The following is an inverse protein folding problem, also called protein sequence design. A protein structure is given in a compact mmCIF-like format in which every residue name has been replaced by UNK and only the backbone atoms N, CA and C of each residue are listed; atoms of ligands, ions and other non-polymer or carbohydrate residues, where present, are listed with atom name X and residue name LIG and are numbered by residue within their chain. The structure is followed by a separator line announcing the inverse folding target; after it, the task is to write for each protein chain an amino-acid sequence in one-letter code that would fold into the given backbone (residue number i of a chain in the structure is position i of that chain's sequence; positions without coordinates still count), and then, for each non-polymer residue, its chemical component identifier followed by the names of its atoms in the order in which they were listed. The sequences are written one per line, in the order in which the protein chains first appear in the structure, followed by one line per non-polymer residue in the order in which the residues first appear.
data_IF_543419783372
#
_entry.id   IF_543419783372
#
_cell.length_a   1.000
_cell.length_b   1.000
_cell.length_c   1.000
_cell.angle_alpha   90.00
_cell.angle_beta   90.00
_cell.angle_gamma   90.00
#
_symmetry.space_group_name_H-M   'P 1'
#
loop_
_entity.id
_entity.type
_entity.pdbx_description
1 polymer ?
#
# COMPACT_ATOMS: atom_id res chain seq x y z
N UNK A 1 -2.09 -0.63 10.12
CA UNK A 1 -0.92 -0.27 9.91
C UNK A 1 -0.25 -0.61 8.28
N UNK A 2 0.85 -0.59 8.12
CA UNK A 2 1.45 -1.38 6.84
C UNK A 2 2.69 -1.36 6.79
N UNK A 3 3.33 -2.61 6.56
CA UNK A 3 4.72 -3.10 6.48
C UNK A 3 4.95 -3.50 5.05
N UNK A 4 6.27 -3.14 4.47
CA UNK A 4 7.19 -3.44 3.21
C UNK A 4 7.91 -4.30 3.92
N UNK A 5 7.39 -5.76 3.05
CA UNK A 5 8.38 -6.82 3.93
C UNK A 5 9.46 -7.50 3.26
N UNK A 6 9.51 -6.94 2.30
CA UNK A 6 10.88 -7.14 1.31
C UNK A 6 10.70 -5.85 0.21
N UNK A 7 12.46 -5.81 -0.07
CA UNK A 7 12.57 -4.71 -1.12
C UNK A 7 12.94 -5.68 -2.61
N UNK A 8 12.56 -6.51 -2.83
CA UNK A 8 13.09 -7.58 -3.93
C UNK A 8 11.52 -7.62 -4.52
N UNK A 9 11.60 -7.42 -5.75
CA UNK A 9 10.53 -7.13 -6.49
C UNK A 9 11.27 -7.93 -8.28
N UNK A 10 10.22 -8.69 -8.79
CA UNK A 10 10.30 -9.44 -9.72
C UNK A 10 9.83 -8.18 -10.98
N UNK A 11 9.23 -7.13 -10.88
CA UNK A 11 9.27 -5.98 -11.64
C UNK A 11 9.76 -4.72 -11.54
N UNK A 12 9.70 -3.79 -12.31
CA UNK A 12 10.20 -2.23 -12.75
C UNK A 12 9.36 -1.44 -13.00
N UNK A 13 8.23 -0.96 -12.28
CA UNK A 13 7.25 -0.39 -12.69
C UNK A 13 7.71 1.33 -12.65
N UNK A 14 7.11 1.53 -14.12
CA UNK A 14 7.15 2.83 -13.95
C UNK A 14 6.67 3.88 -12.93
N UNK A 15 7.62 4.68 -12.31
CA UNK A 15 7.23 5.62 -10.71
C UNK A 15 6.92 4.57 -9.56
N UNK A 16 7.20 3.57 -9.46
CA UNK A 16 7.41 2.71 -8.35
C UNK A 16 7.84 3.32 -6.85
N UNK A 17 6.81 3.64 -6.16
CA UNK A 17 7.49 4.36 -4.64
C UNK A 17 8.67 3.85 -3.88
N UNK A 18 8.34 2.20 -3.91
CA UNK A 18 9.39 1.49 -3.70
C UNK A 18 10.71 1.50 -3.93
N UNK A 19 10.48 1.50 -5.97
CA UNK A 19 11.89 1.64 -6.23
C UNK A 19 12.74 2.91 -5.78
N UNK A 20 11.65 3.83 -6.16
CA UNK A 20 12.43 5.31 -5.95
C UNK A 20 12.82 5.18 -4.23
N UNK A 21 12.43 4.68 -3.46
CA UNK A 21 13.03 5.10 -2.13
C UNK A 21 14.26 3.74 -2.19
N UNK A 22 14.27 2.64 -2.45
CA UNK A 22 15.50 1.74 -2.77
C UNK A 22 16.56 2.05 -3.14
N UNK A 23 16.68 3.00 -3.98
CA UNK A 23 18.13 3.85 -4.79
C UNK A 23 19.20 3.80 -3.49
N UNK A 24 18.58 4.22 -2.12
CA UNK A 24 19.94 5.09 -1.38
C UNK A 24 20.32 4.00 -0.48
N UNK A 25 19.78 2.96 -0.15
CA UNK A 25 19.82 2.04 0.77
C UNK A 25 19.95 0.70 0.62
N UNK A 26 21.06 0.27 0.33
CA UNK A 26 21.42 -1.40 0.89
C UNK A 26 21.40 -1.71 1.99
N UNK A 27 20.53 -2.13 2.32
CA UNK A 27 19.62 -2.98 3.74
C UNK A 27 19.64 -3.78 3.67
N UNK A 28 19.87 -5.39 4.51
CA UNK A 28 19.24 -6.64 4.15
C UNK A 28 17.72 -6.21 4.61
N UNK A 29 17.06 -6.92 4.31
CA UNK A 29 15.36 -7.40 5.03
C UNK A 29 15.31 -7.59 5.93
N UNK A 30 14.83 -7.66 6.89
CA UNK A 30 14.37 -8.00 7.96
C UNK A 30 14.01 -10.03 8.02
N UNK A 31 14.37 -11.11 8.95
CA UNK A 31 14.44 -11.68 8.88
C UNK A 31 13.25 -12.18 9.58
N UNK A 32 12.20 -13.67 9.15
CA UNK A 32 11.01 -14.12 9.24
C UNK A 32 10.49 -14.44 10.93
N UNK A 33 11.86 -14.47 11.24
CA UNK A 33 11.76 -14.48 13.27
C UNK A 33 10.89 -13.17 13.50
N UNK A 34 11.57 -11.88 12.97
CA UNK A 34 11.64 -10.92 13.94
C UNK A 34 10.37 -10.07 13.15
N UNK A 35 9.67 -10.22 11.70
CA UNK A 35 8.29 -10.52 11.53
C UNK A 35 7.51 -10.96 12.47
N UNK A 36 7.83 -12.52 12.50
CA UNK A 36 6.55 -12.93 12.98
C UNK A 36 7.00 -12.14 14.90
N UNK A 37 7.66 -11.82 15.26
CA UNK A 37 7.70 -11.10 16.76
C UNK A 37 6.77 -9.99 16.25
N UNK A 38 7.42 -9.22 15.49
CA UNK A 38 6.05 -8.01 15.48
C UNK A 38 4.51 -7.91 14.88
N UNK A 39 4.53 -9.04 14.24
CA UNK A 39 3.08 -9.08 14.46
C UNK A 39 2.44 -10.07 15.35
N UNK A 40 3.40 -10.60 16.40
CA UNK A 40 3.00 -11.36 17.57
C UNK A 40 2.64 -9.86 18.78
N UNK A 41 2.98 -8.91 18.37
CA UNK A 41 3.57 -7.49 19.27
C UNK A 41 2.20 -6.62 18.79
N UNK A 42 2.07 -6.82 17.25
CA UNK A 42 0.80 -6.03 17.04
C UNK A 42 -0.91 -6.38 17.36
N UNK A 43 -0.73 -7.64 17.07
CA UNK A 43 -1.47 -8.68 17.87
C UNK A 43 -2.16 -8.27 19.16
N UNK A 44 -0.80 -8.19 20.29
CA UNK A 44 -0.89 -7.88 21.47
C UNK A 44 -1.71 -6.46 21.90
N UNK A 45 -1.13 -5.83 20.57
CA UNK A 45 -1.41 -3.64 20.83
C UNK A 45 -3.12 -3.87 20.08
N UNK A 46 -3.68 -5.02 19.91
CA UNK A 46 -5.10 -4.64 19.34
C UNK A 46 -4.83 -4.50 17.81
N UNK A 47 -3.89 -5.03 17.11
CA UNK A 47 -3.90 -3.95 15.54
C UNK A 47 -4.64 -5.47 14.82
N UNK A 48 -5.69 -4.91 14.18
CA UNK A 48 -6.98 -5.92 13.59
C UNK A 48 -6.47 -5.75 12.12
N UNK A 49 -5.82 -5.02 11.61
CA UNK A 49 -5.46 -4.53 10.41
C UNK A 49 -4.05 -4.47 9.99
N UNK A 50 -3.27 -5.02 9.12
CA UNK A 50 -1.93 -4.72 8.43
C UNK A 50 -1.87 -5.17 6.99
N UNK A 51 -1.73 -4.02 6.24
CA UNK A 51 -1.27 -4.27 4.88
C UNK A 51 -0.01 -4.74 4.91
N UNK A 52 0.31 -5.52 4.03
CA UNK A 52 1.12 -6.08 3.51
C UNK A 52 2.11 -5.63 1.62
N UNK A 53 3.06 -4.95 2.01
CA UNK A 53 3.54 -4.79 0.64
C UNK A 53 5.39 -4.79 0.91
N UNK A 54 6.02 -4.12 -0.07
CA UNK A 54 7.39 -3.94 0.07
C UNK A 54 7.31 -4.05 -2.21
N UNK A 55 8.73 -4.70 -2.55
CA UNK A 55 8.57 -4.97 -3.70
C UNK A 55 7.52 -5.88 -4.21
N UNK A 56 8.13 -7.52 -3.76
CA UNK A 56 6.87 -7.76 -4.27
C UNK A 56 6.98 -9.15 -2.82
N UNK A 57 5.79 -8.95 -1.87
CA UNK A 57 5.70 -9.82 -1.23
C UNK A 57 5.46 -11.36 -1.57
N UNK A 58 5.22 -12.20 -2.44
CA UNK A 58 5.23 -13.33 -2.52
C UNK A 58 6.23 -14.01 -3.03
N UNK A 59 7.49 -13.03 -2.76
CA UNK A 59 8.88 -13.48 -2.81
C UNK A 59 9.45 -14.10 -1.55
N UNK A 60 8.70 -13.52 -0.51
CA UNK A 60 8.56 -13.55 1.07
C UNK A 60 7.86 -14.62 1.96
N UNK A 61 7.57 -16.18 1.11
CA UNK A 61 6.73 -16.85 1.33
C UNK A 61 6.99 -17.14 3.69
N UNK A 62 8.17 -17.22 3.70
CA UNK A 62 8.89 -17.28 5.20
C UNK A 62 8.31 -16.59 6.17
N UNK A 63 7.62 -15.14 5.44
CA UNK A 63 7.02 -14.22 6.38
C UNK A 63 5.84 -13.98 6.06
N UNK A 64 5.24 -14.50 5.05
CA UNK A 64 3.37 -14.61 4.58
C UNK A 64 3.45 -15.89 5.57
N UNK A 65 4.19 -16.72 5.54
CA UNK A 65 3.73 -18.17 7.31
C UNK A 65 3.81 -17.60 8.45
N UNK A 66 4.26 -16.45 8.58
CA UNK A 66 4.52 -15.95 9.95
C UNK A 66 3.04 -14.79 10.39
N UNK A 67 2.98 -14.31 9.41
CA UNK A 67 1.68 -13.12 9.14
C UNK A 67 0.00 -14.44 9.29
N UNK A 68 0.01 -15.48 9.04
CA UNK A 68 -0.82 -16.57 8.72
C UNK A 68 -1.02 -16.84 9.69
N UNK A 69 -0.52 -17.08 10.38
CA UNK A 69 -0.43 -17.91 11.63
C UNK A 69 -1.13 -16.44 12.87
N UNK A 70 -1.09 -15.67 12.69
CA UNK A 70 -1.81 -14.40 13.64
C UNK A 70 -3.22 -14.05 12.55
N UNK A 71 -4.20 -15.08 13.13
CA UNK A 71 -5.64 -14.98 12.67
C UNK A 71 -6.59 -13.94 13.77
N UNK A 72 -5.76 -13.44 13.94
CA UNK A 72 -6.54 -12.17 14.41
C UNK A 72 -6.14 -10.68 13.90
N UNK A 73 -5.53 -10.47 13.00
CA UNK A 73 -4.97 -9.80 12.02
C UNK A 73 -5.53 -10.48 10.40
N UNK A 74 -6.27 -9.25 10.03
CA UNK A 74 -6.20 -9.04 8.99
C UNK A 74 -5.08 -8.84 8.16
N UNK A 75 -4.84 -9.78 6.96
CA UNK A 75 -3.75 -9.02 6.35
C UNK A 75 -3.88 -8.60 4.84
N UNK A 76 -4.20 -7.74 3.84
CA UNK A 76 -4.37 -7.34 2.60
C UNK A 76 -2.80 -7.32 2.38
N UNK A 77 -2.63 -8.34 1.28
CA UNK A 77 -1.25 -8.79 0.73
C UNK A 77 -1.32 -7.66 -1.30
N UNK A 78 -0.80 -6.71 -0.99
CA UNK A 78 -0.52 -6.39 -2.20
C UNK A 78 0.86 -6.98 -3.21
N UNK A 79 -0.04 -7.54 -3.75
CA UNK A 79 0.98 -7.84 -4.95
C UNK A 79 0.66 -7.47 -6.53
N UNK A 80 2.04 -7.70 -7.07
CA UNK A 80 1.50 -7.65 -8.56
C UNK A 80 1.05 -8.78 -9.43
N UNK A 81 0.78 -9.68 -8.79
CA UNK A 81 -0.14 -11.09 -9.27
C UNK A 81 1.05 -12.13 -10.00
N UNK A 82 1.92 -12.11 -10.27
CA UNK A 82 3.01 -12.74 -11.03
C UNK A 82 3.57 -13.87 -10.58
N UNK A 83 3.49 -14.19 -9.62
CA UNK A 83 3.79 -14.80 -8.59
C UNK A 83 2.71 -16.17 -8.28
N UNK A 84 0.89 -15.25 -8.30
CA UNK A 84 0.24 -16.06 -7.95
C UNK A 84 -0.51 -17.20 -8.94
N UNK A 85 0.34 -18.52 -8.62
CA UNK A 85 0.22 -19.93 -8.95
C UNK A 85 -1.15 -20.80 -8.36
N UNK A 86 -1.20 -22.74 -8.82
CA UNK A 86 -1.87 -23.21 -7.60
C UNK A 86 -1.44 -23.45 -6.74
N UNK A 87 -0.10 -22.89 -6.11
CA UNK A 87 0.14 -23.18 -4.89
C UNK A 87 0.21 -21.86 -3.51
N UNK A 88 -0.15 -21.09 -4.65
CA UNK A 88 -0.27 -19.29 -4.12
C UNK A 88 -1.41 -19.28 -3.44
N UNK A 89 -2.59 -19.59 -4.57
CA UNK A 89 -3.97 -19.72 -4.26
C UNK A 89 -4.35 -20.71 -3.35
N UNK A 90 -4.03 -21.74 -3.26
CA UNK A 90 -4.16 -22.55 -2.23
C UNK A 90 -3.81 -22.28 -0.79
N UNK A 91 -2.69 -21.28 -0.51
CA UNK A 91 -2.49 -21.07 0.47
C UNK A 91 -2.96 -19.98 0.86
N UNK A 92 -3.69 -18.79 0.23
CA UNK A 92 -4.66 -18.06 0.48
C UNK A 92 -6.22 -18.64 0.41
N UNK A 93 -6.49 -19.38 0.00
CA UNK A 93 -7.42 -20.12 0.09
C UNK A 93 -7.63 -20.99 1.41
N UNK A 94 -6.53 -21.43 2.08
CA UNK A 94 -6.43 -21.94 3.51
C UNK A 94 -6.46 -20.96 4.43
N UNK A 95 -5.99 -19.86 4.24
CA UNK A 95 -5.25 -18.94 5.23
C UNK A 95 -6.28 -16.84 5.09
N UNK A 96 -7.78 -17.52 5.40
CA UNK A 96 -8.98 -16.24 5.39
C UNK A 96 -8.15 -15.38 5.79
N UNK A 97 -7.30 -15.09 6.55
CA UNK A 97 -6.90 -13.80 7.22
C UNK A 97 -5.99 -13.19 6.11
N UNK A 98 -5.54 -13.71 5.20
CA UNK A 98 -4.45 -13.24 4.17
C UNK A 98 -5.42 -13.17 2.98
N UNK A 99 -5.51 -11.74 2.31
CA UNK A 99 -6.44 -11.24 1.21
C UNK A 99 -5.06 -10.74 0.40
N UNK A 100 -5.17 -11.73 -1.08
CA UNK A 100 -4.73 -10.97 -1.97
C UNK A 100 -5.47 -9.52 -2.38
N UNK A 101 -4.60 -8.49 -2.59
CA UNK A 101 -5.03 -7.14 -3.07
C UNK A 101 -4.14 -6.78 -4.46
N UNK A 102 -4.37 -7.36 -6.06
CA UNK A 102 -3.75 -8.01 -7.20
C UNK A 102 -3.91 -6.47 -7.79
N UNK A 103 -2.60 -5.93 -8.30
CA UNK A 103 -2.28 -4.55 -8.87
C UNK A 103 -2.31 -3.94 -10.06
N UNK A 104 -3.30 -3.06 -10.41
CA UNK A 104 -4.01 -3.14 -11.74
C UNK A 104 -3.73 -1.55 -12.02
N UNK A 105 -3.67 -1.02 -13.38
CA UNK A 105 -3.73 0.73 -13.60
C UNK A 105 -5.07 0.84 -14.95
N UNK A 106 -5.65 -0.16 -14.90
CA UNK A 106 -6.70 -0.18 -15.56
C UNK A 106 -6.46 -0.86 -16.63
N UNK A 107 -7.32 -1.30 -17.96
CA UNK A 107 -7.42 -2.39 -18.69
C UNK A 107 -5.32 -2.22 -19.30
N UNK A 108 -5.63 -3.18 -20.04
CA UNK A 108 -4.18 -3.48 -20.79
C UNK A 108 -3.12 -2.44 -21.32
N UNK A 109 -4.02 -1.69 -22.30
CA UNK A 109 -2.34 -0.43 -22.32
C UNK A 109 -2.49 0.02 -21.11
N UNK A 110 -3.13 0.58 -20.22
CA UNK A 110 -2.45 1.37 -19.04
C UNK A 110 -1.56 0.41 -18.17
N UNK A 111 -2.17 -1.23 -17.94
CA UNK A 111 -1.37 -1.64 -16.93
C UNK A 111 0.07 -1.90 -17.84
N UNK A 112 -0.01 -2.27 -19.08
CA UNK A 112 1.10 -2.81 -19.69
C UNK A 112 2.11 -1.57 -19.70
N UNK A 113 1.77 -0.57 -19.82
CA UNK A 113 2.75 0.35 -20.31
C UNK A 113 2.82 1.07 -19.12
N UNK A 114 2.68 0.69 -17.83
CA UNK A 114 3.34 1.28 -16.51
C UNK A 114 4.17 0.13 -15.78
N UNK A 115 3.31 -1.59 -16.18
CA UNK A 115 4.34 -2.50 -15.63
C UNK A 115 5.27 -3.74 -15.97
N UNK A 116 4.71 -3.25 -17.37
CA UNK A 116 5.82 -4.08 -18.26
C UNK A 116 4.46 -4.93 -19.63
N UNK A 117 5.05 -5.50 -20.60
CA UNK A 117 3.91 -6.24 -21.72
C UNK A 117 3.74 -7.70 -21.11
N UNK A 118 2.04 -7.52 -21.22
CA UNK A 118 2.07 -9.38 -21.14
C UNK A 118 1.56 -9.13 -19.67
N UNK A 119 1.91 -8.29 -18.75
CA UNK A 119 1.60 -7.64 -17.36
C UNK A 119 0.03 -8.00 -17.18
N UNK A 120 -0.68 -7.59 -17.85
CA UNK A 120 -2.46 -7.52 -17.79
C UNK A 120 -2.70 -8.99 -18.02
N UNK A 121 -2.15 -9.65 -18.62
CA UNK A 121 -2.85 -11.14 -19.27
C UNK A 121 -2.03 -12.22 -17.64
N UNK A 122 -1.21 -11.70 -17.15
CA UNK A 122 -0.66 -12.75 -16.40
C UNK A 122 -1.47 -12.19 -15.27
N UNK A 123 -2.02 -10.86 -14.45
CA UNK A 123 -3.15 -10.57 -13.47
C UNK A 123 -4.31 -11.08 -13.82
N UNK A 124 -5.11 -11.51 -14.58
CA UNK A 124 -6.09 -11.75 -15.27
C UNK A 124 -6.10 -13.44 -15.17
N UNK A 125 -5.16 -14.06 -15.20
CA UNK A 125 -4.75 -15.48 -15.25
C UNK A 125 -4.89 -15.60 -13.34
N UNK A 126 -3.90 -14.34 -12.79
CA UNK A 126 -3.75 -15.12 -11.23
C UNK A 126 -5.26 -14.77 -11.01
N UNK A 127 -6.09 -13.79 -11.38
CA UNK A 127 -7.68 -13.60 -10.48
C UNK A 127 -8.37 -14.82 -10.92
N UNK A 128 -8.18 -15.58 -11.97
CA UNK A 128 -8.97 -16.37 -12.28
C UNK A 128 -8.73 -18.22 -11.57
N UNK A 129 -7.63 -18.13 -10.91
CA UNK A 129 -6.93 -18.91 -10.12
C UNK A 129 -7.63 -18.76 -8.90
N UNK A 130 -7.87 -17.56 -7.99
CA UNK A 130 -8.16 -17.29 -7.15
C UNK A 130 -9.61 -17.19 -6.98
N UNK A 131 -10.33 -17.21 -7.96
CA UNK A 131 -11.49 -17.36 -7.95
C UNK A 131 -11.82 -19.01 -8.10
N UNK A 132 -11.21 -19.72 -8.66
CA UNK A 132 -11.31 -20.88 -8.99
C UNK A 132 -11.07 -21.76 -7.37
N UNK A 133 -10.38 -21.18 -6.76
CA UNK A 133 -9.97 -21.41 -5.43
C UNK A 133 -10.75 -20.78 -4.49
N UNK A 134 -11.93 -20.15 -4.70
CA UNK A 134 -12.69 -19.96 -3.64
C UNK A 134 -12.40 -18.79 -2.63
N UNK A 135 -11.27 -17.85 -3.05
CA UNK A 135 -10.20 -16.86 -2.20
C UNK A 135 -11.37 -15.17 -2.54
N UNK A 136 -11.04 -15.26 -1.13
CA UNK A 136 -11.54 -13.23 -1.51
C UNK A 136 -10.70 -12.72 -1.62
N UNK A 137 -10.43 -11.54 -2.71
CA UNK A 137 -9.36 -10.88 -3.24
C UNK A 137 -9.87 -9.62 -3.90
N UNK A 138 -9.37 -8.72 -3.63
CA UNK A 138 -9.31 -7.66 -4.24
C UNK A 138 -8.38 -7.25 -5.31
N UNK A 139 -8.78 -5.68 -5.66
CA UNK A 139 -7.37 -4.96 -7.01
C UNK A 139 -7.42 -3.83 -6.00
N UNK A 140 -5.69 -3.66 -6.24
CA UNK A 140 -5.53 -1.95 -6.12
C UNK A 140 -5.25 -1.21 -8.04
N UNK A 141 -5.93 -0.18 -7.94
CA UNK A 141 -5.75 0.85 -8.80
C UNK A 141 -4.77 2.00 -8.06
N UNK A 142 -3.59 2.07 -9.39
CA UNK A 142 -2.77 3.25 -8.77
C UNK A 142 -3.83 4.27 -9.70
N UNK A 143 -3.73 5.17 -9.55
CA UNK A 143 -5.14 6.34 -9.86
C UNK A 143 -3.92 7.66 -10.29
N UNK A 144 -4.10 7.81 -11.58
CA UNK A 144 -3.33 8.90 -12.35
C UNK A 144 -4.29 9.50 -12.99
N UNK A 145 -4.16 11.15 -13.50
CA UNK A 145 -4.69 11.51 -15.21
C UNK A 145 -5.00 10.79 -15.93
N UNK A 146 -4.12 10.00 -16.32
CA UNK A 146 -4.11 9.44 -17.49
C UNK A 146 -4.84 8.07 -17.42
N UNK A 147 -5.56 7.82 -16.43
CA UNK A 147 -5.84 6.12 -16.16
C UNK A 147 -7.46 6.47 -15.42
N UNK A 148 -7.93 8.03 -15.47
CA UNK A 148 -8.72 7.78 -14.14
C UNK A 148 -10.04 8.15 -14.56
N UNK A 149 -10.60 7.93 -16.34
CA UNK A 149 -11.99 7.59 -16.75
C UNK A 149 -12.05 6.30 -16.95
N UNK A 150 -11.05 5.10 -17.26
CA UNK A 150 -10.93 4.16 -17.35
C UNK A 150 -11.13 3.39 -16.21
N UNK A 151 -9.56 3.76 -15.46
CA UNK A 151 -10.38 2.50 -13.78
C UNK A 151 -10.68 2.78 -13.29
N UNK A 152 -11.68 3.63 -12.85
CA UNK A 152 -12.79 4.33 -12.03
C UNK A 152 -14.42 3.95 -13.11
N UNK A 153 -14.33 3.49 -14.63
CA UNK A 153 -15.96 3.48 -15.20
C UNK A 153 -16.36 1.98 -14.49
N UNK A 154 -17.07 2.10 -14.81
CA UNK A 154 -18.16 0.96 -14.10
C UNK A 154 -18.45 -0.10 -15.26
N UNK A 155 -17.92 0.49 -16.32
CA UNK A 155 -17.96 -1.21 -17.39
C UNK A 155 -16.61 -1.88 -16.97
N UNK A 156 -15.30 -1.19 -16.73
CA UNK A 156 -14.03 -1.61 -16.30
C UNK A 156 -14.09 -2.58 -14.71
N UNK A 157 -14.51 -1.78 -14.26
CA UNK A 157 -14.98 -2.27 -12.33
C UNK A 157 -15.95 -3.32 -12.45
N UNK A 158 -17.08 -3.38 -13.10
CA UNK A 158 -17.71 -4.73 -13.35
C UNK A 158 -17.62 -5.54 -14.23
N UNK A 159 -16.34 -5.86 -15.61
CA UNK A 159 -15.58 -6.50 -15.71
C UNK A 159 -14.57 -7.15 -14.63
N UNK A 160 -14.07 -6.74 -13.72
CA UNK A 160 -13.27 -7.25 -12.66
C UNK A 160 -14.06 -8.09 -11.96
N UNK A 161 -15.30 -7.31 -11.28
CA UNK A 161 -16.33 -7.78 -9.95
C UNK A 161 -16.95 -9.46 -10.79
N UNK A 162 -17.29 -9.44 -12.29
CA UNK A 162 -17.81 -10.30 -12.83
C UNK A 162 -16.52 -11.51 -13.20
N UNK A 163 -15.04 -11.30 -12.50
CA UNK A 163 -13.71 -12.33 -12.46
C UNK A 163 -13.83 -12.08 -11.18
N UNK A 164 -14.81 -12.24 -9.93
CA UNK A 164 -14.61 -12.18 -8.38
C UNK A 164 -14.24 -11.28 -7.79
N UNK A 165 -13.55 -10.00 -8.28
CA UNK A 165 -13.12 -9.23 -7.53
C UNK A 165 -13.91 -8.60 -6.04
N UNK A 166 -13.84 -8.87 -5.09
CA UNK A 166 -14.62 -8.14 -3.67
C UNK A 166 -14.63 -6.57 -3.87
N UNK A 167 -12.76 -6.39 -3.66
CA UNK A 167 -12.94 -5.31 -3.27
C UNK A 167 -11.65 -4.28 -3.83
N UNK A 168 -12.04 -2.99 -4.02
CA UNK A 168 -11.48 -2.09 -5.05
C UNK A 168 -10.83 -1.49 -4.27
N UNK A 169 -9.40 -0.51 -4.18
CA UNK A 169 -8.17 -0.46 -3.42
C UNK A 169 -7.95 1.02 -4.65
N UNK A 170 -8.23 2.16 -4.87
CA UNK A 170 -7.81 3.74 -5.64
C UNK A 170 -6.89 4.33 -4.83
N UNK A 171 -5.44 3.84 -5.22
CA UNK A 171 -4.49 4.98 -4.67
C UNK A 171 -4.20 5.70 -5.38
N UNK A 172 -4.12 6.92 -5.15
CA UNK A 172 -3.25 8.04 -5.76
C UNK A 172 -2.19 8.29 -5.47
N UNK A 173 -1.67 8.36 -7.02
CA UNK A 173 -0.05 8.41 -7.87
C UNK A 173 0.89 9.75 -6.95
N UNK A 174 1.22 9.22 -6.31
CA UNK A 174 2.55 10.17 -5.27
C UNK A 174 3.89 9.93 -6.42
N UNK A 175 4.23 11.34 -6.91
CA UNK A 175 5.71 11.03 -7.99
C UNK A 175 6.72 11.54 -7.12
N UNK A 176 7.23 10.41 -6.22
CA UNK A 176 8.12 10.32 -5.07
C UNK A 176 9.54 10.46 -5.84
N UNK A 177 9.98 9.81 -6.79
CA UNK A 177 11.24 9.85 -7.83
C UNK A 177 11.49 11.37 -8.16
N UNK A 178 9.97 12.57 -8.06
CA UNK A 178 10.18 13.72 -8.81
C UNK A 178 9.74 13.57 -10.52
N UNK A 179 9.53 12.63 -10.66
CA UNK A 179 8.73 12.58 -12.07
C UNK A 179 7.44 11.93 -12.02
N UNK A 180 6.73 12.56 -13.21
CA UNK A 180 5.43 12.38 -13.31
C UNK A 180 4.51 13.05 -12.73
N UNK A 181 4.97 14.47 -12.66
CA UNK A 181 4.03 15.22 -11.56
C UNK A 181 2.76 15.74 -12.19
N UNK A 182 2.97 15.76 -13.66
CA UNK A 182 1.71 15.73 -14.68
C UNK A 182 0.55 14.25 -14.48
N UNK A 183 1.15 13.43 -13.84
CA UNK A 183 -0.08 12.33 -13.60
C UNK A 183 -0.43 12.45 -12.20
N UNK A 184 -0.11 13.10 -11.36
CA UNK A 184 -0.85 13.46 -9.94
C UNK A 184 -1.77 14.02 -10.22
N UNK A 185 -2.54 13.84 -8.97
CA UNK A 185 -3.86 14.32 -9.28
C UNK A 185 -4.46 15.95 -8.77
N UNK A 186 -5.03 16.40 -9.32
CA UNK A 186 -5.05 18.19 -8.80
C UNK A 186 -6.54 17.77 -8.26
N UNK A 187 -7.03 18.85 -7.62
CA UNK A 187 -8.57 19.27 -6.92
C UNK A 187 -9.80 18.28 -7.87
N UNK A 188 -9.40 18.30 -9.47
CA UNK A 188 -10.75 18.12 -10.19
C UNK A 188 -10.36 16.67 -10.42
N UNK A 189 -9.75 15.75 -10.40
CA UNK A 189 -9.29 14.68 -10.52
C UNK A 189 -9.91 14.14 -9.47
N UNK A 190 -9.47 14.43 -7.85
CA UNK A 190 -10.18 13.97 -6.82
C UNK A 190 -12.00 14.55 -6.70
N UNK A 191 -12.17 15.35 -6.95
CA UNK A 191 -14.15 15.29 -7.41
C UNK A 191 -14.41 14.39 -8.41
N UNK A 192 -13.39 14.00 -9.27
CA UNK A 192 -14.01 13.12 -10.49
C UNK A 192 -14.19 12.08 -10.14
N UNK A 193 -13.06 11.39 -9.62
CA UNK A 193 -13.35 10.52 -8.37
C UNK A 193 -14.10 9.91 -7.43
N UNK A 194 -14.44 11.29 -6.54
CA UNK A 194 -15.33 10.95 -5.27
C UNK A 194 -16.70 10.35 -6.27
N UNK A 195 -16.80 11.46 -7.10
CA UNK A 195 -17.87 11.69 -7.56
C UNK A 195 -18.26 10.03 -8.77
N UNK A 196 -17.36 9.35 -9.38
CA UNK A 196 -17.44 7.67 -9.59
C UNK A 196 -17.86 6.92 -8.79
N UNK A 197 -16.69 6.75 -7.38
CA UNK A 197 -17.07 6.10 -6.83
C UNK A 197 -17.97 5.94 -5.76
N UNK A 198 -18.66 7.08 -5.51
CA UNK A 198 -20.30 7.20 -5.19
C UNK A 198 -21.19 6.31 -6.10
N UNK A 199 -21.17 6.43 -7.64
CA UNK A 199 -22.04 5.99 -8.51
C UNK A 199 -21.27 4.07 -8.73
N UNK A 200 -20.05 3.99 -8.01
CA UNK A 200 -19.24 2.62 -8.13
C UNK A 200 -20.50 1.24 -6.97
N UNK A 201 -20.25 2.06 -5.73
CA UNK A 201 -21.07 1.98 -4.67
C UNK A 201 -22.32 1.18 -4.60
N UNK A 202 -23.53 2.54 -5.48
CA UNK A 202 -24.15 2.28 -5.77
C UNK A 202 -24.91 1.04 -6.96
N UNK A 203 -23.82 0.86 -8.11
CA UNK A 203 -24.03 0.52 -9.02
C UNK A 203 -23.29 -0.68 -9.52
N UNK A 204 -22.04 -1.38 -8.93
CA UNK A 204 -21.46 -2.42 -9.30
C UNK A 204 -21.30 -3.28 -8.04
N UNK A 205 -21.46 -3.22 -7.17
CA UNK A 205 -20.96 -3.42 -5.64
C UNK A 205 -19.71 -3.91 -5.42
N UNK A 206 -19.51 -4.41 -3.90
CA UNK A 206 -18.30 -4.69 -3.76
C UNK A 206 -17.67 -3.60 -2.66
N UNK A 207 -16.57 -3.71 -1.85
CA UNK A 207 -15.91 -2.75 -1.10
C UNK A 207 -14.68 -1.81 -1.93
N UNK A 208 -14.90 -0.49 -1.90
CA UNK A 208 -14.77 1.20 -2.80
C UNK A 208 -13.92 1.63 -1.61
N UNK A 209 -12.32 1.25 -1.61
CA UNK A 209 -11.98 2.35 -0.79
C UNK A 209 -10.82 3.18 -1.27
N UNK A 210 -10.49 4.53 -1.18
CA UNK A 210 -10.09 5.54 -1.88
C UNK A 210 -8.71 5.76 -0.84
N UNK A 211 -7.49 5.76 -1.13
CA UNK A 211 -6.36 6.75 -1.13
C UNK A 211 -5.44 7.58 -1.04
N UNK A 212 -5.18 8.91 -0.90
CA UNK A 212 -6.06 9.17 0.66
C UNK A 212 -6.85 9.88 -0.02
N UNK A 213 -8.69 9.46 0.65
CA UNK A 213 -9.78 9.32 0.57
C UNK A 213 -10.21 10.22 1.18
N UNK A 214 -10.33 9.67 2.50
CA UNK A 214 -11.24 10.48 3.55
C UNK A 214 -10.26 11.19 4.42
N UNK A 215 -9.09 11.62 4.16
CA UNK A 215 -8.43 12.27 5.46
C UNK A 215 -8.77 14.18 4.96
N UNK A 216 -9.75 14.25 4.39
CA UNK A 216 -10.08 15.58 4.37
C UNK A 216 -10.93 15.70 5.87
N UNK A 217 -11.98 14.34 5.68
CA UNK A 217 -13.48 14.31 7.13
C UNK A 217 -12.61 13.98 8.27
N UNK A 218 -11.48 13.42 8.09
CA UNK A 218 -10.48 12.67 8.88
C UNK A 218 -9.73 13.93 9.86
N UNK A 219 -9.64 15.37 9.40
CA UNK A 219 -8.63 16.10 10.04
C UNK A 219 -7.38 16.23 9.12
N UNK A 220 -7.30 15.76 8.09
CA UNK A 220 -5.64 15.52 7.48
C UNK A 220 -4.97 14.30 7.44
N UNK A 221 -4.03 14.07 7.07
CA UNK A 221 -3.20 13.00 6.55
C UNK A 221 -3.45 12.39 7.82
N UNK A 222 -3.49 10.72 7.61
CA UNK A 222 -3.26 9.85 8.96
C UNK A 222 -2.01 8.82 9.43
N UNK A 223 -1.35 9.46 8.19
CA UNK A 223 -0.04 9.11 8.93
C UNK A 223 0.68 9.10 10.35
N UNK A 224 1.73 9.05 10.29
CA UNK A 224 2.49 9.40 11.84
C UNK A 224 2.34 8.82 12.91
N UNK A 225 1.17 7.65 12.92
CA UNK A 225 0.55 6.72 13.99
C UNK A 225 -0.90 7.71 14.18
N UNK A 226 -1.84 8.54 13.53
CA UNK A 226 -3.04 9.65 13.73
C UNK A 226 -3.79 8.25 13.54
N UNK A 227 -3.36 7.39 12.20
CA UNK A 227 -4.69 6.32 11.99
C UNK A 227 -3.30 5.64 11.34
N UNK A 228 -2.37 5.17 10.77
CA UNK A 228 -1.62 4.38 10.48
C UNK A 228 0.08 4.47 10.68
N UNK A 229 0.91 3.87 10.56
CA UNK A 229 2.48 4.04 10.50
C UNK A 229 2.83 3.16 9.12
N UNK A 230 4.14 3.22 9.18
CA UNK A 230 4.71 2.39 8.05
C UNK A 230 5.91 1.56 8.89
N UNK A 231 6.04 0.26 8.12
CA UNK A 231 7.71 0.02 8.94
C UNK A 231 7.96 -0.64 7.52
N UNK A 232 9.17 -0.32 7.43
CA UNK A 232 10.06 -0.81 6.23
C UNK A 232 10.26 -1.84 6.00
N UNK A 233 11.37 -2.82 5.21
CA UNK A 233 12.06 -3.65 4.87
C UNK A 233 12.75 -4.35 5.63
N UNK A 234 13.63 -3.19 6.34
CA UNK A 234 14.75 -3.28 6.80
C UNK A 234 14.54 -2.94 8.87
N UNK A 235 13.10 -3.17 9.02
CA UNK A 235 12.59 -2.24 10.59
C UNK A 235 12.84 -1.35 10.79
N UNK A 236 13.12 0.00 10.22
CA UNK A 236 12.55 1.32 10.32
C UNK A 236 10.92 1.45 10.48
N UNK A 237 10.27 2.11 11.69
CA UNK A 237 9.29 2.84 11.63
C UNK A 237 8.94 4.17 11.07
N UNK A 238 8.24 4.21 10.20
CA UNK A 238 8.44 5.70 9.37
C UNK A 238 6.87 5.87 9.38
N UNK A 239 6.75 6.90 9.53
CA UNK A 239 5.41 7.98 9.20
C UNK A 239 4.49 7.49 8.29
N UNK A 240 4.70 7.32 7.26
CA UNK A 240 4.15 6.46 5.74
C UNK A 240 4.72 5.85 4.85
N UNK A 241 4.91 5.05 4.10
CA UNK A 241 5.83 4.71 2.88
C UNK A 241 6.12 6.17 1.49
N UNK A 242 5.45 7.00 1.87
CA UNK A 242 5.46 8.05 0.74
C UNK A 242 6.43 9.12 1.55
N UNK A 243 6.83 8.86 2.88
CA UNK A 243 7.68 9.65 4.15
C UNK A 243 8.82 8.82 4.64
N UNK A 244 10.00 8.26 3.56
CA UNK A 244 11.00 7.16 4.15
C UNK A 244 11.98 7.66 4.86
N UNK A 245 11.18 8.26 6.11
CA UNK A 245 12.73 8.23 7.24
C UNK A 245 12.25 7.83 8.17
N UNK A 246 13.40 7.49 9.09
CA UNK A 246 12.80 6.65 10.65
C UNK A 246 14.27 7.19 11.39
N UNK A 247 13.50 7.10 13.02
CA UNK A 247 14.45 7.20 14.04
C UNK A 247 14.84 6.37 15.11
N UNK A 248 13.70 5.21 14.70
CA UNK A 248 13.71 4.18 15.54
C UNK A 248 13.83 2.93 14.58
N UNK A 249 14.37 1.67 15.08
CA UNK A 249 14.27 0.49 14.50
C UNK A 249 13.87 -0.85 15.70
N UNK A 250 12.83 -1.57 14.89
CA UNK A 250 12.59 -2.90 15.29
C UNK A 250 13.68 -3.91 15.04
N UNK A 251 14.33 -3.70 14.77
CA UNK A 251 15.85 -4.40 15.18
C UNK A 251 15.90 -4.42 16.60
N UNK A 252 16.01 -3.31 16.98
CA UNK A 252 16.49 -3.39 18.48
C UNK A 252 15.60 -2.69 19.33
N UNK A 253 14.48 -2.85 19.13
CA UNK A 253 12.97 -2.39 20.11
C UNK A 253 11.34 -3.16 20.08
N UNK A 254 10.68 -3.09 20.62
CA UNK A 254 9.79 -3.49 20.65
C UNK A 254 8.58 -2.27 19.47
N UNK A 255 7.69 -2.97 18.95
CA UNK A 255 6.92 -2.51 18.20
C UNK A 255 5.94 -1.35 19.09
N UNK A 256 5.88 -1.41 20.44
CA UNK A 256 5.10 -0.07 21.69
C UNK A 256 6.08 0.56 21.90
N UNK A 257 7.44 0.43 22.01
CA UNK A 257 8.50 1.37 22.13
C UNK A 257 8.71 2.28 20.88
N UNK A 258 8.59 1.75 20.01
CA UNK A 258 8.96 2.35 18.29
C UNK A 258 8.19 3.11 17.83
N UNK A 259 6.64 3.14 18.17
CA UNK A 259 5.50 3.51 18.29
C UNK A 259 5.07 5.00 19.95
N UNK A 260 6.37 5.04 20.53
CA UNK A 260 6.52 6.16 20.89
C UNK A 260 7.40 7.01 20.45
N UNK A 261 8.23 6.88 19.45
CA UNK A 261 9.10 7.59 18.83
C UNK A 261 8.91 9.22 19.17
N UNK A 262 9.61 9.66 19.59
CA UNK A 262 9.89 11.16 19.63
C UNK A 262 9.75 11.68 18.35
N UNK A 263 10.28 11.43 16.82
CA UNK A 263 10.29 12.09 15.86
C UNK A 263 8.76 11.88 15.59
N UNK A 264 8.02 10.79 15.74
CA UNK A 264 6.45 10.67 14.51
C UNK A 264 5.35 11.41 15.85
N UNK A 265 6.08 11.60 17.16
CA UNK A 265 4.97 12.67 18.03
C UNK A 265 5.49 13.91 17.38
N UNK A 266 7.08 14.92 16.80
CA UNK A 266 7.03 16.02 16.65
C UNK A 266 6.25 16.06 15.49
N UNK A 267 6.17 15.20 14.46
CA UNK A 267 5.73 15.39 12.95
C UNK A 267 4.29 14.98 13.38
N UNK A 268 3.70 14.90 14.43
CA UNK A 268 2.02 15.20 14.67
C UNK A 268 1.66 16.44 14.93
N UNK A 269 2.74 17.25 16.17
CA UNK A 269 2.42 18.24 16.62
C UNK A 269 2.92 19.91 15.69
N UNK A 270 3.73 19.17 14.33
CA UNK A 270 4.20 20.09 13.23
C UNK A 270 3.16 20.81 12.49
N UNK A 271 1.84 20.19 13.03
CA UNK A 271 0.92 20.88 11.41
C UNK A 271 0.97 20.57 10.35
N UNK A 272 2.06 20.13 9.98
CA UNK A 272 1.96 19.46 8.26
C UNK A 272 1.30 18.43 8.20
N UNK A 273 0.39 17.54 8.89
CA UNK A 273 -0.55 16.97 8.74
C UNK A 273 -1.82 16.95 8.59
N UNK A 274 -2.48 18.42 8.28
CA UNK A 274 -3.60 19.39 8.64
C UNK A 274 -3.71 20.05 7.73
N UNK A 275 -2.33 20.38 6.97
CA UNK A 275 -2.57 21.48 5.94
C UNK A 275 -3.00 21.06 4.46
N UNK A 276 -3.48 21.71 3.56
CA UNK A 276 -4.37 21.49 2.81
C UNK A 276 -3.26 21.31 1.85
N UNK A 277 -3.29 20.02 1.13
CA UNK A 277 -2.49 20.22 -0.21
C UNK A 277 -2.98 19.75 -1.76
N UNK A 278 -2.65 20.19 -2.67
CA UNK A 278 -2.86 20.56 -3.77
C UNK A 278 -2.37 19.83 -4.28
N UNK A 279 -2.69 18.57 -4.93
CA UNK A 279 -2.17 17.43 -5.57
C UNK A 279 -1.15 16.75 -4.63
N UNK A 280 -0.78 15.10 -4.07
CA UNK A 280 0.02 14.84 -3.80
C UNK A 280 -0.39 14.47 -2.25
N UNK A 281 0.72 14.16 -1.79
CA UNK A 281 0.87 13.69 -0.03
C UNK A 281 1.72 14.53 0.47
N UNK A 282 0.67 15.47 1.92
CA UNK A 282 1.22 16.35 2.70
C UNK A 282 2.61 16.14 3.10
N UNK A 283 3.09 14.82 3.14
CA UNK A 283 4.28 15.11 3.86
C UNK A 283 5.45 14.51 2.67
N UNK A 284 4.96 14.31 1.60
CA UNK A 284 6.02 14.10 0.13
C UNK A 284 6.04 15.92 -0.07
N UNK A 285 4.87 16.70 0.16
CA UNK A 285 5.10 17.91 -0.78
C UNK A 285 6.05 19.00 1.02
N UNK A 286 5.60 18.61 2.13
CA UNK A 286 6.50 19.35 3.10
C UNK A 286 8.26 18.12 3.48
N UNK A 287 8.72 17.22 2.74
CA UNK A 287 9.43 16.32 2.83
C UNK A 287 10.76 17.13 3.49
N UNK A 288 11.26 18.45 3.19
CA UNK A 288 12.04 18.82 4.10
C UNK A 288 12.05 19.20 5.66
N UNK A 289 10.90 19.70 5.63
CA UNK A 289 10.50 19.99 6.96
C UNK A 289 10.37 18.52 8.04
N UNK A 290 9.87 17.67 6.93
CA UNK A 290 9.59 16.47 7.62
C UNK A 290 11.10 16.02 8.31
N UNK A 291 12.48 15.68 7.39
CA UNK A 291 14.05 15.68 7.27
C UNK A 291 14.34 16.91 8.89
N UNK A 292 14.07 17.99 8.92
CA UNK A 292 14.58 19.16 10.02
C UNK A 292 13.76 18.22 10.82
N UNK A 293 12.44 18.00 11.16
CA UNK A 293 11.74 17.26 12.43
C UNK A 293 12.62 16.12 12.48
N UNK A 294 13.07 15.20 11.56
CA UNK A 294 13.98 13.83 12.16
C UNK A 294 15.35 14.53 12.70
N UNK A 295 16.42 15.50 12.11
CA UNK A 295 16.94 15.74 12.94
C UNK A 295 17.43 16.69 14.19
N UNK A 296 16.46 17.36 14.36
CA UNK A 296 16.48 17.97 16.09
C UNK A 296 16.31 16.99 16.99
N UNK A 297 16.77 15.37 16.85
CA UNK A 297 16.73 14.74 18.04
C UNK A 297 17.87 14.58 18.51
N UNK A 298 18.98 15.26 17.66
CA UNK A 298 20.48 14.87 18.02
C UNK A 298 21.18 16.36 18.67
N UNK A 299 20.26 17.25 18.68
CA UNK A 299 20.47 18.50 19.84
C UNK A 299 20.17 17.90 21.52
#
# INVERSE_FOLDING_TARGET
MIASITKICNLGCAGCYDAANSASRCTEDLPAVTWGRVFAEAAGLGVAFMLLAGGEPLERQDVLDEAARRSGIVFPVFTNGLLIDGKAARFFARNRNMIPIVSLEGGRQATDARRGPGVFDKVMEAMELLSREGVFFGTSLTMTRANIEEAASQGFIGMLRSKGVGAFIYVEYVPVDGKGEDLAFGKEERKTLASALDGLREGVGGIHISFPGDEEAMGGCLAAGRGFVHINHSGGLEPCPFSPVSDVSLKDMSLKEALGSPFLKRLRESGLMGMEHLGGCSLWNGRERVRELLRRQEE
#
